data_IF_774143942233
#
_entry.id   IF_774143942233
#
_cell.length_a   1.000
_cell.length_b   1.000
_cell.length_c   1.000
_cell.angle_alpha   90.00
_cell.angle_beta   90.00
_cell.angle_gamma   90.00
#
_symmetry.space_group_name_H-M   'P 1'
#
loop_
_entity.id
_entity.type
_entity.pdbx_description
1 polymer ?
#
# COMPACT_ATOMS: atom_id res chain seq x y z
N UNK A 1 -23.37 4.38 0.04
CA UNK A 1 -23.37 2.97 -1.11
C UNK A 1 -23.95 1.99 -0.35
N UNK A 2 -23.28 1.60 0.38
CA UNK A 2 -23.36 0.04 1.55
C UNK A 2 -24.77 -0.08 1.78
N UNK A 3 -25.27 1.25 2.41
CA UNK A 3 -26.64 1.03 2.76
C UNK A 3 -28.02 0.57 1.70
N UNK A 4 -27.51 1.07 0.87
CA UNK A 4 -28.22 1.19 -0.51
C UNK A 4 -28.48 -0.54 -1.32
N UNK A 5 -27.24 -1.21 -1.02
CA UNK A 5 -26.78 -2.85 -1.23
C UNK A 5 -27.44 -3.68 -0.72
N UNK A 6 -27.23 -3.06 0.86
CA UNK A 6 -27.55 -3.77 1.86
C UNK A 6 -29.17 -3.51 1.49
N UNK A 7 -30.02 -2.97 1.27
CA UNK A 7 -31.40 -2.90 1.46
C UNK A 7 -31.74 -4.05 0.10
N UNK A 8 -30.86 -4.53 -0.76
CA UNK A 8 -31.12 -5.66 -1.55
C UNK A 8 -31.59 -6.98 -1.29
N UNK A 9 -32.29 -7.65 -2.16
CA UNK A 9 -32.20 -9.18 -2.07
C UNK A 9 -31.03 -9.69 -1.67
N UNK A 10 -30.58 -10.59 -0.37
CA UNK A 10 -28.89 -11.07 -0.40
C UNK A 10 -28.51 -12.07 -1.89
N UNK A 11 -29.53 -12.52 -2.55
CA UNK A 11 -28.68 -13.33 -3.49
C UNK A 11 -28.43 -12.18 -4.78
N UNK A 12 -28.75 -10.89 -5.13
CA UNK A 12 -28.35 -10.00 -5.69
C UNK A 12 -27.20 -9.22 -5.75
N UNK A 13 -27.02 -9.13 -4.34
CA UNK A 13 -26.09 -8.02 -3.52
C UNK A 13 -24.44 -8.00 -4.27
N UNK A 14 -23.94 -9.21 -4.46
CA UNK A 14 -22.30 -9.34 -5.22
C UNK A 14 -22.66 -9.09 -6.28
N UNK A 15 -23.72 -9.28 -7.62
CA UNK A 15 -23.65 -9.34 -8.74
C UNK A 15 -23.66 -7.67 -8.82
N UNK A 16 -24.89 -6.98 -7.66
CA UNK A 16 -24.84 -5.53 -8.11
C UNK A 16 -24.03 -4.73 -7.27
N UNK A 17 -22.52 -5.20 -6.54
CA UNK A 17 -21.43 -4.40 -6.52
C UNK A 17 -20.68 -4.63 -7.30
N UNK A 18 -20.46 -6.23 -7.87
CA UNK A 18 -19.35 -6.30 -8.78
C UNK A 18 -20.04 -5.21 -9.97
N UNK A 19 -21.04 -5.19 -10.05
CA UNK A 19 -21.84 -4.32 -11.47
C UNK A 19 -21.10 -2.62 -11.18
N UNK A 20 -21.18 -2.34 -9.90
CA UNK A 20 -20.96 -1.02 -9.23
C UNK A 20 -19.74 -0.84 -9.70
N UNK A 21 -18.77 -1.44 -9.17
CA UNK A 21 -17.03 -1.46 -9.55
C UNK A 21 -16.93 -1.04 -11.29
N UNK A 22 -17.20 -2.66 -12.07
CA UNK A 22 -17.41 -2.42 -13.49
C UNK A 22 -17.53 -1.06 -14.10
N UNK A 23 -18.41 -0.49 -13.57
CA UNK A 23 -19.37 0.31 -14.41
C UNK A 23 -18.43 2.18 -14.05
N UNK A 24 -18.07 1.81 -12.95
CA UNK A 24 -17.28 3.14 -12.55
C UNK A 24 -15.70 3.28 -13.30
N UNK A 25 -15.24 4.16 -14.05
CA UNK A 25 -14.14 4.49 -14.63
C UNK A 25 -13.05 5.10 -13.81
N UNK A 26 -13.23 5.31 -12.14
CA UNK A 26 -12.41 5.71 -11.66
C UNK A 26 -12.25 4.83 -10.40
N UNK A 27 -10.60 4.79 -10.26
CA UNK A 27 -9.94 3.40 -9.70
C UNK A 27 -10.35 3.61 -8.17
N UNK A 28 -10.21 4.94 -7.85
CA UNK A 28 -10.48 5.25 -6.34
C UNK A 28 -11.63 4.89 -6.13
N UNK A 29 -12.79 5.54 -6.47
CA UNK A 29 -14.48 5.18 -6.25
C UNK A 29 -14.40 3.38 -6.16
N UNK A 30 -13.54 2.57 -6.82
CA UNK A 30 -13.93 1.33 -7.31
C UNK A 30 -13.23 0.51 -6.30
N UNK A 31 -11.77 1.07 -5.50
CA UNK A 31 -11.68 0.52 -4.35
C UNK A 31 -12.18 0.88 -3.01
N UNK A 32 -13.25 2.18 -2.97
CA UNK A 32 -13.99 2.57 -2.21
C UNK A 32 -15.23 1.81 -1.67
N UNK A 33 -15.60 1.46 -3.00
CA UNK A 33 -16.55 0.30 -2.85
C UNK A 33 -16.37 -1.32 -2.17
N UNK A 34 -15.00 -1.30 -2.42
CA UNK A 34 -14.53 -3.05 -2.33
C UNK A 34 -13.85 -2.52 -0.78
N UNK A 35 -13.35 -1.23 -0.01
CA UNK A 35 -13.27 -1.36 1.12
C UNK A 35 -14.52 -0.75 2.07
N UNK A 36 -15.55 -0.41 1.59
CA UNK A 36 -16.78 -0.38 2.65
C UNK A 36 -17.74 -0.93 2.29
N UNK A 37 -17.16 -2.62 1.79
CA UNK A 37 -18.37 -3.37 2.37
C UNK A 37 -18.55 -3.97 3.81
N UNK A 38 -19.66 -4.24 4.05
CA UNK A 38 -19.47 -4.86 5.67
C UNK A 38 -19.74 -6.56 5.40
N UNK A 39 -18.25 -6.77 6.24
CA UNK A 39 -17.92 -8.08 6.20
C UNK A 39 -17.93 -8.81 7.94
N UNK A 40 -18.50 -9.96 7.33
CA UNK A 40 -19.10 -10.84 8.20
C UNK A 40 -17.72 -10.58 9.74
N UNK A 41 -18.15 -10.18 10.78
CA UNK A 41 -16.86 -10.37 11.61
C UNK A 41 -17.28 -11.32 12.72
N UNK A 42 -16.37 -12.47 13.03
CA UNK A 42 -16.13 -13.54 13.98
C UNK A 42 -17.04 -13.77 15.34
N UNK A 43 -17.02 -11.97 15.42
CA UNK A 43 -17.45 -11.89 17.07
C UNK A 43 -18.59 -10.95 17.08
N UNK A 44 -19.53 -10.63 16.13
CA UNK A 44 -20.32 -9.61 15.69
C UNK A 44 -20.85 -10.22 14.29
N UNK A 45 -21.91 -11.22 13.92
CA UNK A 45 -22.38 -11.63 12.68
C UNK A 45 -23.35 -10.26 12.65
N UNK A 46 -23.12 -9.12 11.70
CA UNK A 46 -24.18 -8.55 11.19
C UNK A 46 -24.58 -9.38 10.19
N UNK A 47 -26.34 -9.61 10.51
CA UNK A 47 -27.11 -10.00 9.30
C UNK A 47 -27.09 -9.91 8.06
N UNK A 48 -26.41 -8.69 8.11
CA UNK A 48 -26.76 -8.61 6.77
C UNK A 48 -24.96 -8.21 5.87
N UNK A 49 -23.98 -8.55 6.45
CA UNK A 49 -22.83 -8.60 5.90
C UNK A 49 -22.80 -9.80 4.85
N UNK A 50 -21.32 -9.50 3.87
CA UNK A 50 -20.69 -10.38 3.19
C UNK A 50 -20.02 -11.28 3.75
N UNK A 51 -20.12 -12.55 3.54
CA UNK A 51 -19.39 -13.77 4.13
C UNK A 51 -17.82 -13.64 3.24
N UNK A 52 -17.09 -14.26 3.94
CA UNK A 52 -15.82 -14.53 3.27
C UNK A 52 -15.41 -14.39 1.75
N UNK A 53 -16.25 -15.55 1.61
CA UNK A 53 -16.74 -16.48 -0.31
C UNK A 53 -16.90 -15.14 -0.75
N UNK A 54 -18.35 -14.57 -0.78
CA UNK A 54 -18.32 -13.65 -1.51
C UNK A 54 -17.53 -11.96 -1.78
N UNK A 55 -16.56 -11.97 -0.58
CA UNK A 55 -15.93 -10.61 -0.55
C UNK A 55 -14.69 -11.19 -1.17
N UNK A 56 -13.98 -12.46 -1.26
CA UNK A 56 -13.19 -12.89 -2.36
C UNK A 56 -13.85 -12.81 -3.74
N UNK A 57 -14.88 -13.21 -4.03
CA UNK A 57 -15.56 -13.30 -5.45
C UNK A 57 -15.52 -11.62 -5.94
N UNK A 58 -16.24 -10.82 -4.97
CA UNK A 58 -16.12 -9.04 -5.35
C UNK A 58 -14.53 -8.80 -5.40
N UNK A 59 -13.80 -9.42 -4.25
CA UNK A 59 -11.99 -8.66 -4.79
C UNK A 59 -11.49 -9.00 -5.86
N UNK A 60 -11.86 -9.88 -6.95
CA UNK A 60 -11.18 -10.44 -7.89
C UNK A 60 -11.90 -9.21 -8.70
N UNK A 61 -12.99 -8.64 -8.66
CA UNK A 61 -12.97 -7.60 -9.74
C UNK A 61 -12.56 -6.46 -9.51
N UNK A 62 -12.70 -5.35 -8.71
CA UNK A 62 -11.35 -4.76 -8.61
C UNK A 62 -9.79 -5.26 -8.70
N UNK A 63 -9.63 -5.59 -8.43
CA UNK A 63 -7.83 -6.31 -8.93
C UNK A 63 -8.22 -6.84 -10.23
N UNK A 64 -8.77 -6.86 -11.25
CA UNK A 64 -8.69 -7.02 -12.77
C UNK A 64 -9.04 -5.55 -12.98
N UNK A 65 -9.87 -4.57 -12.53
CA UNK A 65 -9.64 -3.68 -13.49
C UNK A 65 -8.23 -2.67 -13.19
N UNK A 66 -7.80 -3.29 -11.83
CA UNK A 66 -6.67 -2.08 -10.98
C UNK A 66 -5.41 -3.13 -12.11
N UNK A 67 -5.44 -4.20 -12.54
CA UNK A 67 -4.85 -4.74 -13.26
C UNK A 67 -4.22 -4.07 -14.46
N UNK A 68 -5.49 -3.63 -15.19
CA UNK A 68 -5.45 -3.05 -16.17
C UNK A 68 -5.04 -1.68 -16.23
N UNK A 69 -5.46 -1.32 -15.18
CA UNK A 69 -4.73 0.86 -14.61
C UNK A 69 -3.19 0.27 -14.76
N UNK A 70 -2.62 -0.56 -14.13
CA UNK A 70 -1.34 -0.84 -14.07
C UNK A 70 -0.50 -1.15 -15.26
N UNK A 71 -1.37 -2.23 -16.41
CA UNK A 71 -0.61 -2.05 -17.88
C UNK A 71 -0.70 -0.79 -18.70
N UNK A 72 -1.80 0.32 -18.58
CA UNK A 72 -1.51 1.36 -18.97
C UNK A 72 -0.74 2.45 -18.39
N UNK A 73 -0.59 2.05 -16.89
CA UNK A 73 0.08 3.51 -16.00
C UNK A 73 1.84 3.36 -17.08
N UNK A 74 2.69 4.69 -16.80
CA UNK A 74 3.71 4.27 -16.87
C UNK A 74 4.37 4.64 -15.60
N UNK A 75 3.86 4.83 -14.53
CA UNK A 75 4.09 4.88 -13.19
C UNK A 75 2.78 5.54 -11.87
N UNK A 76 2.53 4.30 -11.62
CA UNK A 76 1.65 4.71 -10.98
C UNK A 76 1.70 5.51 -9.47
N UNK A 77 2.60 5.35 -9.16
CA UNK A 77 2.97 6.12 -7.58
C UNK A 77 3.01 7.81 -8.14
N UNK A 78 3.13 8.12 -9.42
CA UNK A 78 2.84 9.42 -9.79
C UNK A 78 1.23 9.91 -10.51
N UNK A 79 0.84 8.49 -11.09
CA UNK A 79 -0.69 8.66 -11.36
C UNK A 79 -1.58 8.57 -10.32
N UNK A 80 -1.61 7.70 -9.58
CA UNK A 80 -2.22 7.70 -8.45
C UNK A 80 -1.71 7.27 -7.15
N UNK A 81 -0.98 8.22 -6.40
CA UNK A 81 -0.28 8.03 -4.96
C UNK A 81 -0.72 7.89 -4.36
N UNK A 82 -2.24 8.79 -4.10
CA UNK A 82 -3.24 8.15 -2.78
C UNK A 82 -3.86 7.26 -2.08
N UNK A 83 -3.95 6.42 -4.04
CA UNK A 83 -4.61 4.86 -3.77
C UNK A 83 -3.40 3.89 -3.84
N UNK A 84 -1.90 3.85 -4.51
CA UNK A 84 -0.93 3.01 -4.57
C UNK A 84 -1.22 2.23 -3.43
N UNK A 85 -1.10 1.99 -1.99
CA UNK A 85 -1.10 1.24 -1.40
C UNK A 85 -2.43 0.18 -1.17
N UNK A 86 -3.36 0.92 -1.46
CA UNK A 86 -4.70 0.16 -1.75
C UNK A 86 -4.49 -0.89 -2.83
N UNK A 87 -3.62 -0.31 -4.06
CA UNK A 87 -3.43 -0.94 -5.33
C UNK A 87 -2.87 -2.24 -4.79
N UNK A 88 -1.52 -2.07 -4.46
CA UNK A 88 -0.87 -3.04 -3.95
C UNK A 88 -1.52 -3.95 -3.08
N UNK A 89 -2.02 -3.51 -1.93
CA UNK A 89 -3.11 -4.75 -0.95
C UNK A 89 -4.45 -5.33 -1.93
N UNK A 90 -4.77 -4.74 -3.11
CA UNK A 90 -6.23 -5.59 -3.54
C UNK A 90 -5.40 -6.73 -4.33
N UNK A 91 -4.42 -6.37 -5.34
CA UNK A 91 -3.73 -6.69 -5.92
C UNK A 91 -2.56 -8.28 -5.38
N UNK A 92 -2.19 -8.03 -4.35
CA UNK A 92 -1.53 -9.10 -3.53
C UNK A 92 -2.54 -9.93 -2.97
N UNK A 93 -3.86 -9.25 -2.60
CA UNK A 93 -4.40 -10.31 -1.99
C UNK A 93 -5.36 -11.20 -2.94
N UNK A 94 -5.43 -10.57 -4.11
CA UNK A 94 -6.44 -11.22 -5.30
C UNK A 94 -6.12 -11.57 -6.24
N UNK A 95 -4.63 -10.95 -7.06
CA UNK A 95 -4.04 -11.20 -8.00
C UNK A 95 -2.86 -12.23 -7.92
N UNK A 96 -3.55 -13.75 -8.79
CA UNK A 96 -2.38 -14.70 -8.44
C UNK A 96 -0.73 -14.18 -9.28
N UNK A 97 -0.54 -13.14 -9.58
CA UNK A 97 0.82 -12.61 -10.21
C UNK A 97 0.91 -11.33 -9.77
N UNK A 98 2.19 -11.23 -9.58
CA UNK A 98 2.99 -9.71 -9.06
C UNK A 98 3.15 -9.13 -9.90
N UNK A 99 2.06 -8.32 -10.14
CA UNK A 99 1.76 -7.42 -11.18
C UNK A 99 2.02 -5.78 -10.72
N UNK A 100 2.03 -5.90 -9.77
CA UNK A 100 2.13 -4.42 -8.62
C UNK A 100 3.68 -4.01 -8.61
N UNK A 101 4.17 -5.59 -8.04
CA UNK A 101 5.79 -5.21 -7.45
C UNK A 101 6.48 -5.21 -9.18
N UNK A 102 6.24 -6.62 -10.56
CA UNK A 102 6.51 -5.96 -11.53
C UNK A 102 6.99 -4.39 -12.17
N UNK A 103 5.90 -4.19 -12.40
CA UNK A 103 5.35 -2.62 -12.41
C UNK A 103 6.24 -1.84 -11.76
N UNK A 104 6.24 -2.08 -10.10
CA UNK A 104 7.49 -1.10 -9.77
C UNK A 104 8.40 -1.13 -9.32
N UNK A 105 9.07 -2.36 -9.85
CA UNK A 105 10.70 -2.76 -10.54
C UNK A 105 11.06 -2.01 -11.65
N UNK A 106 9.60 -2.10 -12.56
CA UNK A 106 9.96 -1.17 -13.63
C UNK A 106 10.42 0.49 -13.80
N UNK A 107 9.28 1.13 -13.02
CA UNK A 107 9.53 2.27 -13.11
C UNK A 107 10.54 2.47 -12.14
N UNK A 108 10.96 2.06 -11.15
CA UNK A 108 12.71 2.23 -10.37
C UNK A 108 14.31 2.19 -11.01
N UNK A 109 13.34 1.26 -11.94
CA UNK A 109 14.62 0.72 -12.87
C UNK A 109 14.93 2.00 -13.93
N UNK A 110 13.94 2.94 -14.23
CA UNK A 110 13.65 3.67 -15.57
C UNK A 110 13.67 5.51 -14.58
N UNK A 111 13.65 5.55 -13.23
CA UNK A 111 14.14 6.76 -12.05
C UNK A 111 13.60 6.07 -11.02
N UNK A 112 14.99 6.08 -10.29
CA UNK A 112 15.55 6.10 -8.87
C UNK A 112 14.82 6.73 -8.00
N UNK A 113 14.36 8.26 -8.05
CA UNK A 113 13.75 8.96 -7.32
C UNK A 113 12.16 8.90 -6.93
N UNK A 114 11.78 7.22 -7.83
CA UNK A 114 9.94 6.94 -7.59
C UNK A 114 10.57 6.27 -6.42
N UNK A 115 11.40 5.39 -5.49
CA UNK A 115 11.77 5.31 -4.79
C UNK A 115 11.15 6.26 -3.47
N UNK A 116 11.13 7.23 -3.36
CA UNK A 116 10.75 8.04 -2.47
C UNK A 116 9.20 8.00 -2.45
N UNK A 117 8.84 8.41 -3.98
CA UNK A 117 7.21 8.21 -3.99
C UNK A 117 6.30 7.13 -3.74
N UNK A 118 7.18 6.08 -3.62
CA UNK A 118 6.88 4.85 -3.33
C UNK A 118 6.85 4.89 -1.41
N UNK A 119 7.54 4.71 -0.82
CA UNK A 119 7.51 4.98 0.23
C UNK A 119 6.61 5.84 0.84
N UNK A 120 6.56 7.34 0.58
CA UNK A 120 5.78 7.92 0.65
C UNK A 120 4.20 7.75 0.24
N UNK A 121 3.63 6.73 -0.55
CA UNK A 121 2.27 6.33 -1.22
C UNK A 121 1.84 5.44 -0.21
N UNK A 122 3.04 4.72 0.98
CA UNK A 122 2.60 3.84 2.55
C UNK A 122 2.47 4.54 3.26
N UNK A 123 2.73 6.04 3.56
CA UNK A 123 2.84 6.84 5.00
C UNK A 123 0.75 7.27 4.96
N UNK A 124 0.40 7.46 5.83
CA UNK A 124 -1.38 7.83 6.01
C UNK A 124 -1.21 9.61 5.87
N UNK A 125 -2.08 10.12 5.24
CA UNK A 125 -1.79 11.44 5.43
C UNK A 125 -2.99 11.67 6.91
N UNK A 126 -2.15 12.10 7.72
CA UNK A 126 -2.68 12.67 9.04
C UNK A 126 -2.89 14.09 9.02
N UNK A 127 -4.36 14.18 8.82
CA UNK A 127 -5.07 15.67 9.38
C UNK A 127 -5.15 16.31 10.03
N UNK A 128 -4.11 17.15 10.62
CA UNK A 128 -3.92 17.80 12.16
C UNK A 128 -4.57 19.02 11.76
N UNK A 129 -5.49 19.55 13.10
CA UNK A 129 -5.41 21.62 12.85
C UNK A 129 -4.91 22.30 12.62
N UNK A 130 -3.42 22.01 12.38
CA UNK A 130 -2.31 22.93 12.19
C UNK A 130 -1.89 22.92 10.42
N UNK A 131 -2.86 22.15 9.50
CA UNK A 131 -2.29 21.58 8.28
C UNK A 131 -2.49 20.00 8.35
N UNK A 132 -2.57 19.64 6.92
CA UNK A 132 -2.25 18.11 6.54
C UNK A 132 -0.51 18.08 6.84
N UNK A 133 -0.10 17.39 7.63
CA UNK A 133 1.10 16.58 7.97
C UNK A 133 1.12 15.06 7.64
N UNK A 134 1.69 14.60 6.45
CA UNK A 134 1.79 13.31 6.42
C UNK A 134 2.94 12.29 7.23
N UNK A 135 2.66 11.51 8.07
CA UNK A 135 3.10 10.83 8.60
C UNK A 135 4.23 10.04 8.51
N UNK A 136 5.23 10.22 9.78
CA UNK A 136 6.31 9.35 9.42
C UNK A 136 5.83 7.59 8.94
N UNK A 137 7.35 6.85 8.41
CA UNK A 137 7.22 5.71 8.22
C UNK A 137 7.45 4.66 9.02
N UNK A 138 6.63 4.17 9.23
CA UNK A 138 6.06 2.90 10.77
C UNK A 138 6.66 1.70 10.47
N UNK A 139 6.97 1.04 11.29
CA UNK A 139 6.77 -0.66 11.32
C UNK A 139 5.72 -0.75 10.71
N UNK A 140 4.43 -0.26 10.58
CA UNK A 140 3.42 -1.25 9.79
C UNK A 140 3.40 -0.75 8.40
N UNK A 141 3.87 0.46 8.06
CA UNK A 141 3.95 0.89 6.80
C UNK A 141 5.06 -0.47 6.48
N UNK A 142 6.53 -0.39 7.14
CA UNK A 142 7.36 -1.48 6.59
C UNK A 142 6.72 -2.55 6.16
N UNK A 143 5.81 -3.42 7.67
CA UNK A 143 5.53 -4.76 7.34
C UNK A 143 4.89 -4.77 5.91
N UNK A 144 3.81 -3.91 5.58
CA UNK A 144 3.02 -3.60 4.63
C UNK A 144 3.76 -3.62 3.29
N UNK A 145 5.06 -2.83 3.17
CA UNK A 145 6.07 -2.65 1.53
C UNK A 145 6.50 -4.13 1.91
N UNK A 146 6.91 -4.72 3.04
CA UNK A 146 8.07 -6.27 2.95
C UNK A 146 7.01 -7.17 2.78
N UNK A 147 5.64 -6.95 2.31
CA UNK A 147 5.05 -8.43 2.29
C UNK A 147 5.43 -8.46 0.82
N UNK A 148 5.29 -7.29 -0.02
CA UNK A 148 5.43 -7.69 -1.25
C UNK A 148 6.61 -7.07 -2.54
N UNK A 149 7.48 -6.45 -1.24
CA UNK A 149 9.19 -6.50 -2.02
C UNK A 149 9.79 -7.14 -0.82
N UNK A 150 11.10 -7.90 -1.17
CA UNK A 150 11.68 -8.14 -1.23
C UNK A 150 13.15 -6.81 0.08
N UNK A 151 12.88 -6.88 1.32
CA UNK A 151 13.63 -5.98 1.69
C UNK A 151 14.92 -5.67 1.50
N UNK A 152 15.79 -6.73 0.85
CA UNK A 152 16.77 -6.46 0.02
C UNK A 152 16.98 -5.28 -1.00
N UNK A 153 15.93 -5.24 -2.11
CA UNK A 153 15.65 -5.19 -2.96
C UNK A 153 15.33 -3.64 -2.55
N UNK A 154 14.90 -3.26 -1.75
CA UNK A 154 14.22 -2.01 -1.40
C UNK A 154 15.79 -0.95 -0.94
N UNK A 155 16.48 -1.53 -0.24
CA UNK A 155 17.60 -1.06 0.86
C UNK A 155 18.43 -0.86 -1.31
N UNK A 156 19.13 -1.80 -1.45
CA UNK A 156 19.84 -1.56 -2.85
C UNK A 156 19.17 -0.59 -3.43
N UNK A 157 17.76 -0.36 -3.88
CA UNK A 157 17.22 0.54 -4.72
C UNK A 157 17.91 1.90 -4.24
N UNK A 158 17.69 2.31 -2.42
CA UNK A 158 18.00 3.11 -1.35
C UNK A 158 19.19 3.64 -1.96
N UNK A 159 20.02 2.77 -1.50
CA UNK A 159 21.80 2.85 -1.75
C UNK A 159 22.08 3.61 -3.36
N UNK A 160 21.71 2.98 -4.14
CA UNK A 160 21.88 3.63 -5.85
C UNK A 160 21.37 4.66 -5.95
N UNK A 161 20.09 4.86 -5.17
CA UNK A 161 19.41 6.69 -5.32
C UNK A 161 20.87 8.10 -4.27
N UNK A 162 20.81 7.13 -3.19
CA UNK A 162 21.73 7.98 -2.42
C UNK A 162 23.36 8.01 -2.47
N UNK A 163 24.17 7.34 -3.74
CA UNK A 163 25.55 6.36 -3.36
C UNK A 163 25.43 5.76 -2.17
N UNK A 164 25.39 6.23 -0.53
CA UNK A 164 25.49 4.97 -0.09
C UNK A 164 24.40 4.65 1.40
N UNK A 165 24.45 3.75 2.36
CA UNK A 165 22.94 3.74 2.83
C UNK A 165 23.50 4.83 4.27
N UNK A 166 22.46 5.51 4.84
CA UNK A 166 22.99 6.15 6.13
C UNK A 166 23.46 5.23 7.64
N UNK A 167 24.14 5.43 7.89
CA UNK A 167 25.10 4.51 8.90
C UNK A 167 24.90 4.69 10.10
N UNK A 168 24.37 6.18 10.70
CA UNK A 168 23.92 7.08 11.65
C UNK A 168 22.99 7.33 11.81
N UNK A 169 22.25 5.84 12.82
CA UNK A 169 20.94 5.92 12.71
C UNK A 169 20.39 5.68 14.55
N UNK A 170 20.86 5.62 14.96
CA UNK A 170 20.41 5.44 16.78
C UNK A 170 19.31 6.43 17.50
N UNK A 171 19.41 7.64 16.91
CA UNK A 171 18.89 8.47 17.54
C UNK A 171 17.34 8.90 16.44
N UNK A 172 17.12 8.32 15.39
CA UNK A 172 16.65 7.89 14.13
C UNK A 172 15.06 7.49 14.46
N UNK A 173 13.92 8.06 14.48
CA UNK A 173 13.30 9.60 13.58
C UNK A 173 13.58 10.48 14.00
N UNK A 174 13.99 11.14 15.32
CA UNK A 174 13.60 12.33 16.14
C UNK A 174 14.60 13.07 15.38
N UNK A 175 15.51 13.48 14.87
CA UNK A 175 16.49 14.36 14.79
C UNK A 175 16.60 15.29 13.34
N UNK A 176 15.52 14.94 12.50
CA UNK A 176 14.98 15.50 11.18
C UNK A 176 14.32 16.59 10.95
N UNK A 177 14.44 18.09 11.74
CA UNK A 177 13.64 19.34 11.39
C UNK A 177 12.93 19.45 10.06
N UNK A 178 13.78 18.35 8.99
CA UNK A 178 13.46 18.55 7.41
C UNK A 178 12.28 18.22 6.88
N UNK A 179 11.30 19.12 6.36
CA UNK A 179 10.28 18.61 5.61
C UNK A 179 10.45 18.20 4.52
N UNK A 180 11.37 17.79 3.95
CA UNK A 180 11.99 16.32 2.92
C UNK A 180 11.73 15.03 3.43
N UNK A 181 10.67 14.75 2.44
CA UNK A 181 10.11 13.05 1.78
C UNK A 181 12.25 12.06 1.78
N UNK A 182 13.04 12.50 1.36
CA UNK A 182 13.74 11.82 1.68
C UNK A 182 13.92 11.82 2.97
N UNK A 183 13.67 11.83 4.07
CA UNK A 183 13.58 11.31 5.36
C UNK A 183 12.84 9.78 5.55
N UNK A 184 12.47 9.81 4.41
CA UNK A 184 11.34 8.45 4.78
C UNK A 184 12.41 7.32 4.59
N UNK A 185 13.63 7.46 3.29
CA UNK A 185 14.51 6.42 3.28
C UNK A 185 15.41 6.08 4.37
N UNK A 186 15.83 6.70 5.24
CA UNK A 186 16.41 6.97 6.31
C UNK A 186 15.53 5.83 7.51
N UNK A 187 14.01 6.15 7.37
CA UNK A 187 13.04 5.79 8.56
C UNK A 187 13.32 4.18 7.75
N UNK A 188 12.95 3.79 6.52
CA UNK A 188 12.82 2.64 6.08
C UNK A 188 13.98 1.89 6.50
N UNK A 189 15.42 2.32 6.36
CA UNK A 189 16.58 1.53 6.43
C UNK A 189 17.20 1.20 8.16
N UNK A 190 16.26 2.23 9.00
CA UNK A 190 16.44 2.14 10.58
C UNK A 190 15.25 1.07 10.67
N UNK A 191 14.38 1.10 10.22
CA UNK A 191 13.32 0.07 10.94
C UNK A 191 13.45 -1.33 10.50
N UNK A 192 14.73 -1.74 9.23
CA UNK A 192 15.35 -2.77 8.76
C UNK A 192 16.22 -3.80 9.30
N UNK A 193 17.11 -2.65 10.03
CA UNK A 193 18.25 -2.61 10.68
C UNK A 193 17.55 -3.22 12.21
N UNK A 194 16.85 -2.83 12.86
CA UNK A 194 16.00 -3.33 13.85
C UNK A 194 15.36 -4.25 14.11
N UNK A 195 14.70 -5.16 12.45
CA UNK A 195 13.60 -5.99 12.33
C UNK A 195 14.90 -6.90 11.81
N UNK A 196 15.85 -6.78 11.62
CA UNK A 196 17.14 -7.72 11.43
C UNK A 196 18.23 -7.73 12.35
N UNK A 197 18.67 -8.64 13.72
CA UNK A 197 19.08 -9.02 14.82
C UNK A 197 20.39 -8.84 14.26
N UNK A 198 20.78 -9.26 12.91
CA UNK A 198 22.21 -9.84 12.50
C UNK A 198 23.25 -8.22 12.65
N UNK A 199 23.07 -7.52 12.76
CA UNK A 199 24.02 -6.59 12.56
C UNK A 199 24.53 -5.98 14.29
N UNK A 200 23.55 -6.43 15.30
CA UNK A 200 23.84 -5.91 16.60
C UNK A 200 25.38 -6.56 17.42
N UNK A 201 25.53 -8.01 16.54
CA UNK A 201 26.73 -8.41 16.70
C UNK A 201 28.28 -8.26 15.97
N UNK A 202 28.24 -7.44 14.98
CA UNK A 202 29.69 -6.73 14.83
C UNK A 202 29.86 -5.58 15.04
N UNK A 203 29.78 -4.83 15.87
CA UNK A 203 29.84 -4.17 16.54
C UNK A 203 30.38 -4.08 17.96
N UNK A 204 30.56 -5.34 18.63
CA UNK A 204 30.95 -5.91 19.80
C UNK A 204 32.15 -6.67 19.93
N UNK A 205 33.05 -6.26 18.98
CA UNK A 205 34.45 -7.02 18.85
C UNK A 205 35.24 -6.25 19.06
#
# INVERSE_FOLDING_TARGET
>A
MSNLIQNMDKSRRVAQVIECIRCSPDPGFQIDVFRFLRKEEKDKPEKDAFTEEEVDIIGEEPARCLEALIQKSDDITTQAPRITWYISYILDEYCQKPVFERHIREVLKRDKSAIIRLLDAYTSTVWSTEGSYRSSFKQNEYNKLTRIFEPEFILSTIESYLGDLPTDQEDFPQAHEHNDRSILLGQFVWLHRRASPKQRDEETE
#
